data_IF_963159235925
#
_entry.id   IF_963159235925
#
_cell.length_a   1.000
_cell.length_b   1.000
_cell.length_c   1.000
_cell.angle_alpha   90.00
_cell.angle_beta   90.00
_cell.angle_gamma   90.00
#
_symmetry.space_group_name_H-M   'P 1'
#
loop_
_entity.id
_entity.type
_entity.pdbx_description
1 polymer ?
#
# COMPACT_ATOMS: atom_id res chain seq x y z
N UNK A 1 3.22 14.35 -27.06
CA UNK A 1 3.58 14.08 -25.85
C UNK A 1 3.53 14.14 -24.70
N UNK A 2 2.01 14.22 -24.35
CA UNK A 2 1.72 15.05 -23.63
C UNK A 2 0.63 14.31 -22.55
N UNK A 3 1.04 12.67 -22.01
CA UNK A 3 0.26 12.06 -22.24
C UNK A 3 0.11 11.44 -20.89
N UNK A 4 0.61 12.08 -19.55
CA UNK A 4 0.09 11.53 -18.42
C UNK A 4 0.15 12.39 -16.88
N UNK A 5 -0.85 13.37 -17.17
CA UNK A 5 -1.37 14.36 -16.04
C UNK A 5 -1.36 13.56 -14.83
N UNK A 6 -2.32 12.38 -15.18
CA UNK A 6 -2.53 11.38 -13.56
C UNK A 6 -1.20 10.75 -13.16
N UNK A 7 -0.72 10.33 -13.74
CA UNK A 7 0.81 9.67 -13.07
C UNK A 7 1.44 11.06 -12.76
N UNK A 8 1.68 11.83 -13.12
CA UNK A 8 2.73 12.68 -12.09
C UNK A 8 1.72 13.61 -10.95
N UNK A 9 0.42 14.09 -11.35
CA UNK A 9 0.21 13.57 -9.94
C UNK A 9 -0.39 12.89 -9.02
N UNK A 10 -0.30 12.14 -8.74
CA UNK A 10 -0.54 10.86 -8.44
C UNK A 10 1.28 10.30 -7.40
N UNK A 11 2.32 10.84 -8.43
CA UNK A 11 3.33 10.62 -7.77
C UNK A 11 3.96 11.67 -7.22
N UNK A 12 3.43 13.04 -7.19
CA UNK A 12 3.73 14.54 -6.53
C UNK A 12 2.84 14.71 -5.36
N UNK A 13 1.66 13.75 -5.17
CA UNK A 13 0.69 13.79 -3.93
C UNK A 13 1.52 13.18 -2.92
N UNK A 14 2.23 12.34 -2.22
CA UNK A 14 2.50 12.01 -1.06
C UNK A 14 3.78 12.81 -1.18
N UNK A 15 4.12 13.95 -1.38
CA UNK A 15 6.14 14.77 -1.87
C UNK A 15 5.88 15.26 -0.26
N UNK A 16 4.46 16.17 0.09
CA UNK A 16 4.09 17.17 0.93
C UNK A 16 3.10 16.57 2.21
N UNK A 17 3.21 15.21 2.49
CA UNK A 17 2.42 14.92 3.28
C UNK A 17 3.68 14.54 4.77
N UNK A 18 3.30 14.56 5.95
CA UNK A 18 4.25 14.55 7.21
C UNK A 18 4.34 12.63 7.24
N UNK A 19 3.17 11.79 7.14
CA UNK A 19 2.90 10.39 7.20
C UNK A 19 2.37 9.76 6.01
N UNK A 20 2.32 8.74 5.32
CA UNK A 20 1.93 8.25 4.43
C UNK A 20 1.79 6.91 4.96
N UNK A 21 0.16 6.26 4.76
CA UNK A 21 -0.29 5.35 4.78
C UNK A 21 -0.59 4.10 3.35
N UNK A 22 -0.48 3.06 3.26
CA UNK A 22 -0.93 2.38 2.20
C UNK A 22 -1.70 1.37 2.51
N UNK A 23 -3.32 0.97 2.27
CA UNK A 23 -4.34 0.27 2.02
C UNK A 23 -4.28 -0.69 0.68
N UNK A 24 -3.83 -1.51 0.20
CA UNK A 24 -3.73 -2.17 -0.90
C UNK A 24 -3.83 -3.22 -1.10
N UNK A 25 -5.23 -3.04 -1.87
CA UNK A 25 -6.25 -4.67 -2.01
C UNK A 25 -5.86 -5.27 -3.52
N UNK A 26 -4.72 -6.17 -3.33
CA UNK A 26 -4.45 -7.69 -4.53
C UNK A 26 -2.67 -6.43 -4.61
N UNK A 27 -2.55 -6.73 -6.31
CA UNK A 27 -1.11 -7.05 -6.04
C UNK A 27 -0.56 -6.00 -7.69
N UNK A 28 0.18 -6.13 -8.30
CA UNK A 28 0.59 -5.81 -9.82
C UNK A 28 0.68 -4.47 -9.68
N UNK A 29 -0.09 -3.49 -10.80
CA UNK A 29 0.19 -2.47 -11.00
C UNK A 29 -0.30 -1.30 -10.22
N UNK A 30 -1.51 -2.06 -8.87
CA UNK A 30 -1.74 -0.69 -8.43
C UNK A 30 -0.45 -1.07 -6.96
N UNK A 31 -0.43 -2.08 -6.62
CA UNK A 31 1.11 -2.06 -5.40
C UNK A 31 1.97 -0.93 -6.02
N UNK A 32 2.48 -1.44 -7.10
CA UNK A 32 3.78 -1.11 -7.92
C UNK A 32 3.64 0.50 -7.75
N UNK A 33 2.53 1.35 -8.12
CA UNK A 33 2.50 2.56 -8.40
C UNK A 33 2.35 3.42 -7.24
N UNK A 34 1.53 2.63 -6.33
CA UNK A 34 1.27 3.12 -5.38
C UNK A 34 2.38 3.34 -4.47
N UNK A 35 3.66 2.56 -4.40
CA UNK A 35 4.61 2.17 -4.01
C UNK A 35 5.81 3.27 -4.56
N UNK A 36 5.72 3.18 -5.46
CA UNK A 36 6.43 4.28 -6.50
C UNK A 36 6.41 5.47 -6.14
N UNK A 37 5.12 5.71 -6.05
CA UNK A 37 4.47 7.32 -5.71
C UNK A 37 5.30 7.60 -3.97
N UNK A 38 5.21 6.41 -3.13
CA UNK A 38 5.87 6.70 -1.79
C UNK A 38 7.22 6.61 -1.47
N UNK A 39 8.01 6.17 -2.87
CA UNK A 39 9.60 5.95 -2.78
C UNK A 39 9.60 7.56 -3.45
N UNK A 40 8.86 8.65 -3.68
CA UNK A 40 8.76 9.52 -4.38
C UNK A 40 9.37 10.76 -3.33
N UNK A 41 8.73 10.72 -2.15
CA UNK A 41 8.48 11.23 -0.66
C UNK A 41 9.97 10.56 0.28
N UNK A 42 10.61 9.86 0.15
CA UNK A 42 11.05 8.89 1.15
C UNK A 42 10.43 7.62 1.87
N UNK A 43 9.84 7.06 1.37
CA UNK A 43 8.91 5.66 1.87
C UNK A 43 7.69 5.94 2.68
N UNK A 44 7.13 5.16 2.26
CA UNK A 44 5.95 4.70 2.82
C UNK A 44 5.72 4.07 4.18
N UNK A 45 5.01 4.81 5.65
CA UNK A 45 4.98 4.62 7.10
C UNK A 45 4.33 3.93 7.44
N UNK A 46 3.40 3.55 6.74
CA UNK A 46 2.36 2.49 7.34
C UNK A 46 1.59 1.74 5.88
N UNK A 47 2.27 0.41 6.05
CA UNK A 47 1.37 -0.78 4.58
C UNK A 47 0.70 -1.08 5.09
N UNK A 48 -0.30 -2.32 4.43
CA UNK A 48 -1.26 -2.68 4.68
C UNK A 48 -1.48 -3.47 3.56
N UNK A 49 -0.89 -4.77 3.24
CA UNK A 49 -1.60 -5.11 1.71
C UNK A 49 -2.38 -6.71 2.01
N UNK A 50 -3.67 -6.61 1.19
CA UNK A 50 -4.59 -7.91 1.29
C UNK A 50 -4.30 -8.56 0.02
N UNK A 51 -3.42 -9.76 -0.59
CA UNK A 51 -3.41 -10.34 -1.40
C UNK A 51 -3.48 -12.01 -1.57
N UNK A 52 -3.44 -12.29 -2.71
CA UNK A 52 -3.90 -14.37 -2.58
C UNK A 52 -2.82 -15.08 -3.22
N UNK A 53 -1.56 -14.13 -3.37
CA UNK A 53 -0.38 -14.23 -4.47
C UNK A 53 0.83 -15.06 -3.51
N UNK A 54 1.51 -15.62 -3.84
CA UNK A 54 2.43 -15.93 -2.69
C UNK A 54 3.78 -15.75 -3.95
N UNK A 55 5.02 -15.64 -2.67
CA UNK A 55 6.42 -15.22 -2.96
C UNK A 55 7.20 -15.85 -4.42
N UNK A 56 6.55 -17.55 -4.37
CA UNK A 56 7.30 -18.31 -5.10
C UNK A 56 7.62 -18.05 -6.01
N UNK A 57 6.63 -17.16 -7.06
CA UNK A 57 6.79 -16.88 -8.54
C UNK A 57 7.86 -15.79 -9.16
N UNK A 58 7.84 -15.07 -8.04
CA UNK A 58 8.83 -14.11 -8.14
C UNK A 58 8.19 -12.92 -8.69
N UNK A 59 6.71 -12.35 -8.23
CA UNK A 59 6.40 -11.54 -8.77
C UNK A 59 6.19 -10.07 -8.46
N UNK A 60 5.93 -9.36 -8.57
CA UNK A 60 5.62 -8.19 -7.67
C UNK A 60 4.45 -8.05 -7.21
N UNK A 61 3.44 -9.07 -7.62
CA UNK A 61 2.14 -8.89 -7.05
C UNK A 61 2.33 -10.20 -5.38
N UNK A 62 3.20 -11.13 -5.50
CA UNK A 62 3.57 -12.15 -4.04
C UNK A 62 4.94 -11.18 -3.69
N UNK A 63 5.51 -10.54 -4.20
CA UNK A 63 6.88 -10.00 -3.19
C UNK A 63 6.98 -9.67 -2.07
N UNK A 64 7.57 -9.96 -1.29
CA UNK A 64 7.51 -9.54 0.11
C UNK A 64 7.63 -8.62 0.73
N UNK A 65 7.39 -8.00 1.72
CA UNK A 65 7.31 -6.66 1.91
C UNK A 65 8.92 -6.09 2.61
N UNK A 66 9.57 -7.13 2.68
CA UNK A 66 11.14 -7.04 3.16
C UNK A 66 11.68 -6.58 1.74
N UNK A 67 11.27 -6.79 0.07
CA UNK A 67 11.73 -6.83 -0.81
C UNK A 67 11.68 -4.98 -0.97
N UNK A 68 9.98 -4.77 -0.99
CA UNK A 68 9.88 -3.30 -0.62
C UNK A 68 10.56 -2.60 0.04
N UNK A 69 11.08 -2.98 0.94
CA UNK A 69 12.05 -2.01 1.80
C UNK A 69 13.56 -1.77 1.07
N UNK A 70 14.45 -2.70 0.58
CA UNK A 70 15.34 -3.11 -0.46
C UNK A 70 15.37 -2.01 -1.38
N UNK A 71 13.90 -2.02 -2.02
CA UNK A 71 13.82 -0.72 -3.16
C UNK A 71 13.50 0.79 -2.41
N UNK A 72 13.78 0.69 -1.30
CA UNK A 72 13.41 2.45 -0.58
C UNK A 72 11.57 2.25 -1.17
N UNK A 73 10.64 1.92 -1.01
CA UNK A 73 9.51 1.78 -1.04
C UNK A 73 8.60 1.98 0.08
N UNK A 74 8.93 1.23 1.23
CA UNK A 74 8.83 1.22 2.05
C UNK A 74 9.81 1.41 3.33
N UNK A 75 9.80 2.57 4.58
CA UNK A 75 10.95 2.49 5.31
C UNK A 75 11.19 1.31 6.22
N UNK A 76 12.17 1.19 6.64
CA UNK A 76 12.79 -0.05 7.24
C UNK A 76 12.10 -0.30 8.57
N UNK A 77 11.65 1.06 9.02
CA UNK A 77 10.57 0.85 10.46
C UNK A 77 9.80 1.15 10.63
N UNK A 78 9.03 0.74 9.39
CA UNK A 78 7.39 1.07 8.97
C UNK A 78 6.83 0.01 9.61
N UNK A 79 5.33 0.17 9.89
CA UNK A 79 4.36 -0.65 10.42
C UNK A 79 3.70 -1.07 8.85
N UNK A 80 4.71 -2.44 8.75
CA UNK A 80 4.42 -3.22 7.12
C UNK A 80 3.63 -4.53 7.75
N UNK A 81 2.30 -5.19 6.82
CA UNK A 81 2.05 -6.41 6.86
C UNK A 81 1.19 -6.67 5.75
N UNK A 82 1.56 -7.99 5.20
CA UNK A 82 0.87 -8.78 4.30
C UNK A 82 -0.16 -9.53 4.72
N UNK A 83 -1.00 -9.80 4.40
CA UNK A 83 -2.20 -10.48 4.47
C UNK A 83 -2.57 -11.52 3.75
N UNK A 84 -2.22 -12.87 3.81
CA UNK A 84 -3.03 -13.69 2.87
C UNK A 84 -4.50 -14.19 2.81
N UNK A 85 -5.33 -14.21 2.11
CA UNK A 85 -6.73 -13.96 1.88
C UNK A 85 -7.34 -13.29 0.46
N UNK A 86 -8.78 -13.60 0.52
CA UNK A 86 -9.17 -12.87 -0.74
C UNK A 86 -9.82 -11.83 0.43
N UNK A 87 -9.47 -10.30 -0.78
CA UNK A 87 -9.98 -8.93 -0.05
C UNK A 87 -11.15 -8.73 0.57
N UNK A 88 -12.48 -9.52 -0.34
CA UNK A 88 -13.62 -9.25 0.13
C UNK A 88 -13.83 -9.83 1.41
N UNK A 89 -13.35 -10.83 2.44
CA UNK A 89 -13.81 -11.29 3.19
C UNK A 89 -12.62 -10.26 4.26
N UNK A 90 -11.65 -10.29 4.23
CA UNK A 90 -10.72 -8.99 4.84
C UNK A 90 -10.97 -8.13 4.35
N UNK A 91 -11.17 -7.55 3.66
CA UNK A 91 -11.94 -6.16 4.28
C UNK A 91 -12.84 -5.76 4.69
N UNK A 92 -13.74 -6.31 4.16
CA UNK A 92 -15.13 -6.18 5.37
C UNK A 92 -14.33 -6.35 6.78
N UNK A 93 -14.13 -7.26 7.38
CA UNK A 93 -13.36 -7.77 8.75
C UNK A 93 -12.75 -6.38 9.08
N UNK A 94 -11.93 -6.11 8.16
CA UNK A 94 -10.93 -5.07 8.66
C UNK A 94 -11.55 -3.67 8.65
N UNK A 95 -12.84 -3.12 8.03
CA UNK A 95 -13.77 -1.86 8.39
C UNK A 95 -14.33 -1.97 9.54
N UNK A 96 -14.98 -3.20 9.49
CA UNK A 96 -15.87 -3.66 10.91
C UNK A 96 -15.02 -3.29 12.00
N UNK A 97 -13.73 -3.31 11.82
CA UNK A 97 -12.82 -3.10 13.38
C UNK A 97 -12.41 -1.76 13.33
N UNK A 98 -12.27 -0.90 12.13
CA UNK A 98 -11.24 0.21 12.14
C UNK A 98 -11.89 1.43 11.56
N UNK A 99 -12.47 1.34 10.31
CA UNK A 99 -13.12 3.13 10.05
C UNK A 99 -13.93 2.72 10.88
N UNK A 100 -15.25 1.75 10.46
CA UNK A 100 -16.63 1.70 10.85
C UNK A 100 -17.05 1.84 12.46
N UNK A 101 -15.81 0.84 13.11
CA UNK A 101 -15.72 1.22 14.87
C UNK A 101 -15.08 2.33 15.09
N UNK A 102 -14.68 3.37 14.57
CA UNK A 102 -13.77 4.30 14.85
C UNK A 102 -15.17 5.55 14.50
N UNK A 103 -15.69 5.53 13.65
CA UNK A 103 -17.04 6.17 13.28
C UNK A 103 -18.34 6.28 14.27
N UNK A 104 -18.35 5.03 14.65
CA UNK A 104 -19.36 5.24 15.36
C UNK A 104 -19.50 5.46 16.94
N UNK A 105 -17.47 5.22 17.46
CA UNK A 105 -16.78 5.98 18.47
C UNK A 105 -17.13 8.03 18.65
N UNK A 106 -16.91 8.22 17.58
CA UNK A 106 -17.13 9.68 17.23
C UNK A 106 -18.29 10.48 17.21
N UNK A 107 -19.45 9.35 16.46
CA UNK A 107 -20.41 9.78 16.41
C UNK A 107 -21.21 9.86 18.15
#
# INVERSE_FOLDING_TARGET
VESQPSIKSLNFLPLNALHTGCLILGGEIVKHHIFNANAMRSEADYVVVLNTTMEYDGSDSGANLDEAVSWARIRPNAQAVNVFGAAFILFSLLVARTFAFQDEKNA
#
